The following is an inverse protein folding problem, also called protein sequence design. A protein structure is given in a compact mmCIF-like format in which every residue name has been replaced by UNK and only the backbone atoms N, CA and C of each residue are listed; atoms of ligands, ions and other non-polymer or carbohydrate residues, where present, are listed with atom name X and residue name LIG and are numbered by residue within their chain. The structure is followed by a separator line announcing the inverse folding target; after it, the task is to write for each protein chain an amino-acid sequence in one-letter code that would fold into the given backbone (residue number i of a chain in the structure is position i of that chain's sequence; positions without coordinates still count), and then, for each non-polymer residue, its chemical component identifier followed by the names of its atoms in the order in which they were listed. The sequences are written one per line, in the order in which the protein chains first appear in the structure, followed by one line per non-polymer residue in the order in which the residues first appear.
data_IF_385210464958
#
_entry.id   IF_385210464958
#
_cell.length_a   1.000
_cell.length_b   1.000
_cell.length_c   1.000
_cell.angle_alpha   90.00
_cell.angle_beta   90.00
_cell.angle_gamma   90.00
#
_symmetry.space_group_name_H-M   'P 1'
#
loop_
_entity.id
_entity.type
_entity.pdbx_description
1 polymer ?
#
# COMPACT_ATOMS: atom_id res chain seq x y z
N UNK A 1 7.71 -23.28 67.52
CA UNK A 1 8.53 -22.92 66.95
C UNK A 1 9.28 -21.65 67.20
N UNK A 2 10.59 -22.11 67.27
CA UNK A 2 11.28 -21.26 68.03
C UNK A 2 11.16 -19.70 67.14
N UNK A 3 11.21 -18.92 68.08
CA UNK A 3 11.18 -17.05 67.29
C UNK A 3 12.01 -17.16 66.18
N UNK A 4 13.02 -17.43 66.39
CA UNK A 4 14.25 -17.61 65.52
C UNK A 4 13.69 -18.25 63.76
N UNK A 5 12.69 -19.22 63.38
CA UNK A 5 12.22 -19.53 62.56
C UNK A 5 11.06 -18.50 62.13
N UNK A 6 10.44 -17.58 62.80
CA UNK A 6 9.39 -16.64 62.40
C UNK A 6 10.41 -15.45 62.12
N UNK A 7 11.28 -15.13 62.26
CA UNK A 7 11.99 -13.79 61.88
C UNK A 7 12.96 -14.18 60.42
N UNK A 8 12.98 -15.65 60.16
CA UNK A 8 13.96 -16.24 59.19
C UNK A 8 12.78 -16.35 57.95
N UNK A 9 11.73 -16.89 58.14
CA UNK A 9 10.48 -16.76 57.18
C UNK A 9 9.83 -15.69 57.08
N UNK A 10 10.15 -14.21 58.08
CA UNK A 10 9.72 -12.85 57.39
C UNK A 10 10.98 -12.51 56.38
N UNK A 11 12.21 -12.50 56.95
CA UNK A 11 13.21 -12.21 55.92
C UNK A 11 13.00 -12.50 54.79
N UNK A 12 13.03 -14.20 54.90
CA UNK A 12 12.51 -14.72 53.42
C UNK A 12 11.24 -14.03 52.24
N UNK A 13 10.83 -14.07 52.91
CA UNK A 13 9.37 -12.85 52.41
C UNK A 13 9.40 -11.75 51.92
N UNK A 14 9.76 -10.93 53.00
CA UNK A 14 10.62 -9.70 52.39
C UNK A 14 11.54 -9.57 51.57
N UNK A 15 12.54 -10.49 51.31
CA UNK A 15 13.21 -10.68 50.22
C UNK A 15 12.80 -11.29 49.04
N UNK A 16 11.73 -11.85 48.71
CA UNK A 16 10.80 -12.36 47.59
C UNK A 16 9.76 -11.25 46.89
N UNK A 17 9.43 -10.11 47.73
CA UNK A 17 8.67 -9.86 48.01
C UNK A 17 9.39 -8.41 47.68
N UNK A 18 10.47 -7.51 47.93
CA UNK A 18 11.25 -6.79 47.44
C UNK A 18 12.31 -6.53 46.42
N UNK A 19 12.01 -7.82 46.20
CA UNK A 19 13.17 -8.44 44.88
C UNK A 19 12.25 -9.54 43.62
N UNK A 20 11.45 -8.12 43.23
CA UNK A 20 10.88 -8.63 41.84
C UNK A 20 11.03 -9.34 41.25
N UNK A 21 10.90 -10.37 39.80
CA UNK A 21 11.13 -10.80 39.06
C UNK A 21 12.22 -9.52 38.30
N UNK A 22 12.10 -8.56 38.27
CA UNK A 22 12.45 -7.56 37.47
C UNK A 22 14.13 -7.24 37.41
N UNK A 23 14.51 -7.98 38.61
CA UNK A 23 16.08 -7.87 39.45
C UNK A 23 17.17 -8.79 38.64
N UNK A 24 17.03 -9.58 37.52
CA UNK A 24 17.77 -10.49 36.87
C UNK A 24 18.64 -9.80 36.15
N UNK A 25 19.95 -9.63 36.35
CA UNK A 25 21.13 -9.33 35.60
C UNK A 25 21.52 -10.11 34.73
N UNK A 26 21.13 -9.58 33.38
CA UNK A 26 21.32 -10.48 32.11
C UNK A 26 20.77 -11.06 31.08
N UNK A 27 19.16 -10.88 31.74
CA UNK A 27 17.75 -10.71 30.72
C UNK A 27 18.22 -9.56 29.68
N UNK A 28 17.94 -9.87 28.72
CA UNK A 28 18.18 -8.94 27.56
C UNK A 28 16.99 -8.31 27.44
N UNK A 29 17.05 -7.05 27.54
CA UNK A 29 16.25 -5.82 27.26
C UNK A 29 15.40 -6.41 26.18
N UNK A 30 13.90 -6.43 26.40
CA UNK A 30 13.41 -6.63 24.89
C UNK A 30 13.35 -5.14 24.33
N UNK A 31 13.99 -5.29 22.66
CA UNK A 31 13.99 -3.73 22.64
C UNK A 31 12.96 -2.97 22.75
N UNK A 32 12.78 -2.02 23.06
CA UNK A 32 11.42 -1.27 23.42
C UNK A 32 10.69 -1.42 22.14
N UNK A 33 9.46 -2.40 22.33
CA UNK A 33 8.54 -2.29 21.10
C UNK A 33 7.62 -0.91 21.16
N UNK A 34 6.96 -0.71 20.05
CA UNK A 34 5.94 0.30 19.65
C UNK A 34 5.43 0.98 21.49
N UNK A 35 5.53 2.31 21.72
CA UNK A 35 5.09 2.52 23.21
C UNK A 35 3.34 2.31 22.73
N UNK A 36 3.07 2.29 24.37
CA UNK A 36 1.51 1.79 24.49
C UNK A 36 0.98 0.76 25.30
N UNK A 37 -0.19 0.47 25.27
CA UNK A 37 -0.66 -0.53 25.70
C UNK A 37 -1.57 -0.73 25.04
N UNK A 38 -2.32 -0.75 23.91
CA UNK A 38 -3.26 -1.24 22.59
C UNK A 38 -2.47 -2.36 22.21
N UNK A 39 -3.76 -2.32 20.49
CA UNK A 39 -2.82 -3.78 19.68
C UNK A 39 -2.54 -3.53 19.16
N UNK A 40 -0.80 -4.44 18.86
CA UNK A 40 0.12 -4.27 18.11
C UNK A 40 -0.70 -4.25 16.41
N UNK A 41 -0.38 -3.31 15.95
CA UNK A 41 -1.13 -2.83 14.64
C UNK A 41 -0.48 -2.73 13.42
N UNK A 42 -0.58 -3.28 12.18
CA UNK A 42 -0.40 -2.87 10.68
C UNK A 42 -1.45 -1.78 9.92
N UNK A 43 -0.57 -0.39 9.80
CA UNK A 43 -1.73 0.55 9.13
C UNK A 43 -1.22 0.35 8.12
N UNK A 44 -1.79 1.28 7.14
CA UNK A 44 -1.93 1.36 5.69
C UNK A 44 -2.21 2.38 5.03
N UNK A 45 -1.25 3.31 5.14
CA UNK A 45 -1.80 4.33 4.17
C UNK A 45 -1.61 4.88 2.48
N UNK A 46 -1.78 5.84 1.49
CA UNK A 46 -1.91 6.11 0.20
C UNK A 46 -3.18 6.28 -0.07
N UNK A 47 -2.87 5.53 -1.60
CA UNK A 47 -3.61 5.87 -2.91
C UNK A 47 -4.95 4.64 -2.69
N UNK A 48 -5.54 4.49 -4.05
CA UNK A 48 -6.53 3.43 -4.12
C UNK A 48 -5.75 2.33 -3.73
N UNK A 49 -4.66 1.60 -4.71
CA UNK A 49 -3.93 0.85 -4.55
C UNK A 49 -3.77 -0.40 -3.26
N UNK A 50 -4.10 1.13 -1.89
CA UNK A 50 -4.05 0.42 -0.29
C UNK A 50 -5.62 0.35 -0.07
N UNK A 51 -6.26 1.26 -0.41
CA UNK A 51 -7.81 1.92 -0.40
C UNK A 51 -8.39 0.51 -0.41
N UNK A 52 -8.01 -0.49 -1.27
CA UNK A 52 -9.02 -2.10 -1.90
C UNK A 52 -9.60 -1.34 -2.86
N UNK A 53 -9.37 -0.28 -3.98
CA UNK A 53 -10.32 -0.15 -5.04
C UNK A 53 -9.96 -1.00 -5.78
N UNK A 54 -10.86 -1.20 -6.96
CA UNK A 54 -11.07 -2.62 -7.50
C UNK A 54 -11.31 -3.91 -6.77
N UNK A 55 -10.79 -4.29 -5.23
CA UNK A 55 -11.16 -5.30 -4.52
C UNK A 55 -12.65 -5.46 -4.13
N UNK A 56 -13.44 -4.69 -4.49
CA UNK A 56 -15.07 -5.16 -4.28
C UNK A 56 -15.45 -4.61 -2.59
N UNK A 57 -16.55 -5.02 -2.30
CA UNK A 57 -16.77 -5.11 -0.93
C UNK A 57 -16.23 -3.62 0.28
N UNK A 58 -16.80 -2.59 -1.05
CA UNK A 58 -16.44 -1.24 0.22
C UNK A 58 -17.15 -1.22 1.16
N UNK A 59 -16.35 -0.29 2.27
CA UNK A 59 -17.26 0.00 3.04
C UNK A 59 -18.41 0.90 2.89
N UNK A 60 -19.72 0.68 3.54
CA UNK A 60 -20.51 1.81 2.99
C UNK A 60 -20.57 3.07 3.24
N UNK A 61 -19.37 3.53 4.37
CA UNK A 61 -19.22 4.82 4.44
C UNK A 61 -17.71 5.44 3.60
N UNK A 62 -17.42 4.88 2.71
CA UNK A 62 -16.23 5.12 1.83
C UNK A 62 -16.86 4.69 0.28
N UNK A 63 -18.06 4.24 0.38
CA UNK A 63 -18.67 4.33 -1.10
C UNK A 63 -19.73 5.04 -1.62
N UNK A 64 -19.03 6.43 -1.57
CA UNK A 64 -19.99 7.67 -1.90
C UNK A 64 -21.16 7.98 -1.55
N UNK A 65 -20.91 7.34 0.49
CA UNK A 65 -21.69 7.96 1.10
C UNK A 65 -21.38 9.57 1.41
N UNK A 66 -22.02 10.41 1.52
CA UNK A 66 -21.81 11.93 2.12
C UNK A 66 -20.57 12.38 1.48
N UNK A 67 -20.25 11.97 -0.25
CA UNK A 67 -19.23 12.50 -1.13
C UNK A 67 -17.93 11.59 -0.51
N UNK A 68 -17.67 10.75 0.36
CA UNK A 68 -16.26 10.01 0.44
C UNK A 68 -16.34 8.74 -0.35
N UNK A 69 -15.75 8.81 -1.06
CA UNK A 69 -15.38 7.80 -2.25
C UNK A 69 -13.93 7.41 -1.67
N UNK A 70 -13.42 7.25 -0.81
CA UNK A 70 -11.92 6.58 -0.17
C UNK A 70 -12.18 5.50 -0.69
N UNK A 71 -13.04 4.39 -0.88
CA UNK A 71 -13.21 3.42 -1.52
C UNK A 71 -12.31 1.86 -0.58
N UNK A 72 -12.71 2.04 0.78
CA UNK A 72 -11.93 0.93 1.25
C UNK A 72 -12.41 -0.43 1.58
N UNK A 73 -11.77 -1.46 0.82
CA UNK A 73 -12.15 -2.81 0.98
C UNK A 73 -11.72 -3.58 1.98
N UNK A 74 -12.63 -4.49 2.93
CA UNK A 74 -11.61 -5.67 3.69
C UNK A 74 -10.95 -6.91 2.97
N UNK A 75 -11.26 -6.56 1.41
CA UNK A 75 -10.00 -6.99 0.61
C UNK A 75 -8.93 -6.71 0.24
N UNK A 76 -8.20 -5.31 0.92
CA UNK A 76 -7.28 -4.64 0.66
C UNK A 76 -5.87 -5.42 1.17
N UNK A 77 -4.79 -4.85 0.36
CA UNK A 77 -3.49 -5.88 1.07
C UNK A 77 -3.57 -5.64 2.51
N UNK A 78 -3.81 -4.70 3.30
CA UNK A 78 -3.14 -4.45 4.79
C UNK A 78 -4.47 -5.47 5.71
N UNK A 79 -5.80 -5.72 5.14
CA UNK A 79 -6.91 -6.38 5.78
C UNK A 79 -5.78 -7.56 5.96
N UNK A 80 -5.68 -8.56 4.50
CA UNK A 80 -5.05 -9.91 3.79
C UNK A 80 -3.58 -10.00 4.31
N UNK A 81 -2.90 -8.98 4.99
CA UNK A 81 -1.27 -9.51 5.42
C UNK A 81 -1.53 -10.02 6.81
N UNK A 82 -0.29 -10.94 6.67
CA UNK A 82 -0.16 -11.58 7.68
C UNK A 82 1.04 -11.41 8.43
N UNK A 83 1.40 -11.08 9.61
CA UNK A 83 2.53 -10.97 10.23
C UNK A 83 2.67 -11.24 11.64
N UNK A 84 3.50 -11.85 12.38
CA UNK A 84 3.67 -12.74 13.48
C UNK A 84 3.76 -11.47 14.87
N UNK A 85 2.47 -11.40 15.79
CA UNK A 85 2.62 -10.33 17.09
C UNK A 85 1.23 -9.39 16.73
N UNK A 86 1.55 -9.26 15.13
CA UNK A 86 -0.10 -7.87 15.00
C UNK A 86 -1.14 -8.47 14.68
N UNK A 87 -1.68 -8.04 15.82
CA UNK A 87 -3.49 -8.17 16.43
C UNK A 87 -4.27 -7.69 15.93
N UNK A 88 -4.28 -6.02 15.35
CA UNK A 88 -5.14 -5.53 14.44
C UNK A 88 -4.31 -5.26 12.85
N UNK A 89 -5.19 -4.43 12.31
CA UNK A 89 -5.56 -4.44 10.73
C UNK A 89 -6.02 -2.61 10.44
N UNK A 90 -5.35 -1.59 9.63
CA UNK A 90 -6.03 -0.36 10.06
C UNK A 90 -5.77 0.00 8.84
N UNK A 91 -7.23 0.44 7.95
CA UNK A 91 -6.96 0.96 6.52
C UNK A 91 -7.08 2.50 6.65
N UNK A 92 -5.81 3.58 6.59
CA UNK A 92 -6.22 5.03 6.45
C UNK A 92 -6.16 5.32 5.23
N UNK A 93 -5.54 4.42 4.24
CA UNK A 93 -5.68 4.58 2.65
C UNK A 93 -7.12 5.49 2.12
N UNK A 94 -6.85 6.25 1.20
CA UNK A 94 -7.85 6.75 0.22
C UNK A 94 -7.68 6.78 -1.34
N UNK A 95 -8.59 6.59 -1.91
CA UNK A 95 -8.81 5.97 -3.16
C UNK A 95 -8.19 7.60 -3.80
N UNK A 96 -7.22 7.69 -4.88
CA UNK A 96 -6.60 9.23 -5.61
C UNK A 96 -5.89 10.12 -4.63
N UNK A 97 -6.38 9.54 -2.98
CA UNK A 97 -5.22 10.34 -2.29
C UNK A 97 -3.60 11.12 -3.45
N UNK A 98 -3.12 12.07 -3.23
CA UNK A 98 -1.74 12.50 -3.49
C UNK A 98 -1.05 12.60 -2.32
N UNK A 99 0.04 12.89 -2.73
CA UNK A 99 1.23 12.37 -1.46
C UNK A 99 0.76 14.43 -0.57
N UNK A 100 0.28 15.52 -0.78
CA UNK A 100 -0.59 16.35 0.01
C UNK A 100 -0.92 16.16 1.14
N UNK A 101 -1.95 14.60 0.66
CA UNK A 101 -3.17 14.35 1.77
C UNK A 101 -2.48 12.75 2.58
N UNK A 102 -1.34 12.29 2.34
CA UNK A 102 -0.50 11.47 3.02
C UNK A 102 -0.09 12.18 3.95
N UNK A 103 0.72 13.19 3.68
CA UNK A 103 1.64 14.04 4.65
C UNK A 103 0.72 14.82 5.09
N UNK A 104 1.03 15.74 6.24
CA UNK A 104 0.80 16.86 6.74
C UNK A 104 0.37 18.09 5.69
N UNK A 105 -0.74 18.77 6.53
CA UNK A 105 -1.38 19.69 5.68
C UNK A 105 -2.94 19.95 6.24
N UNK A 106 -3.59 20.83 5.10
CA UNK A 106 -5.08 20.89 4.72
C UNK A 106 -5.65 20.28 3.47
N UNK A 107 -4.59 19.64 2.51
CA UNK A 107 -5.25 18.76 1.84
C UNK A 107 -5.83 17.57 2.26
N UNK A 108 -7.43 17.67 1.34
CA UNK A 108 -8.58 16.44 1.51
C UNK A 108 -8.75 15.41 0.32
N UNK A 109 -8.59 14.53 0.31
CA UNK A 109 -9.25 13.62 -0.26
C UNK A 109 -10.39 13.54 -0.28
N UNK A 110 -11.63 13.72 -1.28
CA UNK A 110 -12.88 13.22 -0.93
C UNK A 110 -13.29 14.08 0.48
N UNK A 111 -13.63 13.96 1.06
CA UNK A 111 -14.44 14.44 2.51
C UNK A 111 -13.06 13.94 3.83
N UNK A 112 -11.37 13.20 3.80
CA UNK A 112 -10.92 12.87 4.85
C UNK A 112 -10.11 13.73 4.62
N UNK A 113 -9.79 14.27 5.82
CA UNK A 113 -8.39 14.94 6.36
C UNK A 113 -6.74 14.63 5.73
N UNK A 114 -5.79 14.57 6.62
CA UNK A 114 -4.45 14.30 6.42
C UNK A 114 -4.12 12.93 6.99
N UNK A 115 -4.00 12.17 6.19
CA UNK A 115 -3.32 10.56 6.80
C UNK A 115 -2.44 10.16 7.76
N UNK A 116 -1.48 11.13 7.76
CA UNK A 116 -0.49 11.64 8.68
C UNK A 116 -0.95 12.32 10.18
N UNK A 117 -1.66 13.08 9.63
CA UNK A 117 -2.51 13.46 11.29
C UNK A 117 -3.39 12.09 12.23
N UNK A 118 -4.30 11.39 11.26
CA UNK A 118 -4.92 10.27 11.36
C UNK A 118 -4.10 9.24 11.98
N UNK A 119 -3.04 8.80 11.80
CA UNK A 119 -2.33 7.87 12.02
C UNK A 119 -1.76 7.97 13.64
N UNK A 120 -1.42 9.49 13.30
CA UNK A 120 -1.01 10.21 14.81
C UNK A 120 -1.92 10.00 15.88
N UNK A 121 -3.37 10.34 15.33
CA UNK A 121 -4.62 9.87 16.48
C UNK A 121 -4.54 8.81 16.90
N UNK A 122 -4.19 7.71 15.84
CA UNK A 122 -4.76 6.39 16.00
C UNK A 122 -3.57 5.55 17.58
N UNK A 123 -2.46 6.18 17.28
CA UNK A 123 -1.49 6.19 18.36
C UNK A 123 -2.14 6.15 19.56
N UNK A 124 -3.34 7.22 19.85
CA UNK A 124 -3.55 7.05 21.45
C UNK A 124 -4.62 5.64 21.62
N UNK A 125 -4.72 5.04 20.86
CA UNK A 125 -5.43 3.69 21.68
C UNK A 125 -4.55 2.46 20.82
N UNK A 126 -3.75 2.48 20.02
CA UNK A 126 -3.01 1.45 19.15
C UNK A 126 -1.62 1.59 19.05
N UNK A 127 -0.66 0.30 19.56
CA UNK A 127 0.72 0.22 19.08
C UNK A 127 1.11 -0.13 17.86
N UNK A 128 1.51 1.11 17.01
CA UNK A 128 1.93 0.79 15.42
C UNK A 128 2.98 0.16 15.26
N UNK A 129 2.98 -1.27 14.78
CA UNK A 129 4.34 -1.54 14.33
C UNK A 129 4.72 -2.01 12.92
N UNK A 130 4.21 -1.49 12.45
CA UNK A 130 4.62 -0.94 10.66
C UNK A 130 3.43 -0.61 10.42
N UNK A 131 4.07 0.22 9.53
CA UNK A 131 3.73 1.47 8.70
C UNK A 131 3.38 1.21 7.08
N UNK A 132 2.78 0.91 5.90
CA UNK A 132 2.91 0.87 4.62
C UNK A 132 2.34 1.83 4.00
N UNK A 133 3.14 2.59 2.85
CA UNK A 133 2.57 3.67 2.13
C UNK A 133 2.70 2.75 0.61
N UNK A 134 1.52 3.80 -0.12
CA UNK A 134 1.56 3.60 -1.62
C UNK A 134 1.44 4.85 -2.00
N UNK A 135 1.90 6.11 -2.65
CA UNK A 135 1.63 7.28 -3.02
C UNK A 135 2.44 7.61 -4.18
N UNK A 136 1.98 8.76 -5.05
CA UNK A 136 3.04 9.26 -6.18
C UNK A 136 2.49 8.99 -7.16
N UNK A 137 1.75 8.30 -7.29
CA UNK A 137 1.12 8.04 -8.82
C UNK A 137 -0.15 9.12 -9.28
N UNK A 138 -0.87 9.14 -8.68
CA UNK A 138 -1.67 10.75 -8.31
C UNK A 138 -1.11 12.22 -8.07
N UNK A 139 -0.03 12.17 -8.00
CA UNK A 139 0.63 13.44 -8.10
C UNK A 139 0.84 14.11 -9.83
N UNK A 140 2.37 14.41 -10.05
CA UNK A 140 2.48 14.91 -11.38
C UNK A 140 2.65 13.19 -12.21
N UNK A 141 2.50 12.13 -11.93
CA UNK A 141 2.60 11.36 -12.81
C UNK A 141 1.11 11.21 -13.34
N UNK A 142 -0.40 11.77 -12.67
CA UNK A 142 -1.53 11.45 -12.98
C UNK A 142 -2.09 9.92 -13.64
N UNK A 143 -1.73 9.20 -12.94
CA UNK A 143 -1.89 7.77 -13.51
C UNK A 143 -2.83 7.62 -14.09
N UNK A 144 -3.89 7.88 -13.25
CA UNK A 144 -5.68 7.16 -14.08
C UNK A 144 -6.02 8.61 -15.14
N UNK A 145 -5.55 9.59 -15.18
CA UNK A 145 -5.77 10.41 -16.31
C UNK A 145 -4.97 9.20 -17.84
N UNK A 146 -3.79 9.40 -17.27
CA UNK A 146 -2.86 8.46 -18.41
C UNK A 146 -3.30 7.42 -19.26
N UNK A 147 -4.30 6.59 -18.20
CA UNK A 147 -4.62 5.10 -18.70
C UNK A 147 -6.01 5.99 -19.22
N UNK A 148 -6.79 6.75 -19.27
CA UNK A 148 -8.08 7.42 -19.93
C UNK A 148 -7.10 8.13 -21.01
N UNK A 149 -6.35 8.58 -21.18
CA UNK A 149 -5.99 8.97 -22.47
C UNK A 149 -5.42 7.87 -22.80
N UNK A 150 -4.73 6.81 -22.66
CA UNK A 150 -4.70 5.82 -23.78
C UNK A 150 -5.03 5.25 -24.08
N UNK A 151 -6.39 4.76 -23.30
CA UNK A 151 -7.83 4.27 -24.04
C UNK A 151 -8.34 4.91 -24.79
N UNK A 152 -8.32 6.39 -25.11
CA UNK A 152 -9.21 6.82 -26.07
C UNK A 152 -8.52 7.56 -27.41
N UNK A 153 -7.00 7.06 -26.67
CA UNK A 153 -6.36 6.92 -28.14
C UNK A 153 -6.52 6.03 -29.16
N UNK A 154 -6.48 4.63 -28.64
CA UNK A 154 -6.73 3.80 -29.08
C UNK A 154 -7.77 3.53 -30.20
N UNK A 155 -9.16 4.37 -30.13
CA UNK A 155 -10.01 4.81 -30.87
C UNK A 155 -9.74 5.67 -32.12
N UNK A 156 -8.23 6.07 -31.88
CA UNK A 156 -7.78 7.14 -33.18
C UNK A 156 -6.74 6.71 -33.79
N UNK A 157 -6.76 5.20 -34.81
CA UNK A 157 -5.72 4.69 -34.61
C UNK A 157 -4.96 5.29 -35.90
N UNK A 158 -5.04 6.39 -36.50
CA UNK A 158 -4.53 7.40 -37.42
C UNK A 158 -3.23 8.18 -36.18
N UNK A 159 -3.65 8.45 -35.43
CA UNK A 159 -2.40 8.98 -34.10
C UNK A 159 -1.27 8.22 -33.84
N UNK A 160 -0.58 8.71 -33.07
CA UNK A 160 0.36 8.04 -32.46
C UNK A 160 -0.35 7.37 -31.30
N UNK A 161 0.12 6.16 -31.04
CA UNK A 161 0.45 5.67 -29.51
C UNK A 161 0.39 7.13 -28.60
N UNK A 162 -0.50 6.65 -27.25
CA UNK A 162 -0.46 7.38 -26.17
C UNK A 162 0.88 8.11 -25.60
N UNK A 163 2.16 6.60 -25.59
CA UNK A 163 3.21 6.35 -25.14
C UNK A 163 4.15 7.26 -25.71
N UNK A 164 3.81 7.40 -26.92
CA UNK A 164 4.71 8.87 -27.66
C UNK A 164 5.36 9.73 -26.96
N UNK A 165 4.47 10.23 -26.21
CA UNK A 165 4.42 11.61 -25.81
C UNK A 165 5.25 11.18 -24.43
N UNK A 166 4.65 10.22 -23.78
CA UNK A 166 4.79 9.77 -22.43
C UNK A 166 6.47 9.57 -22.36
N UNK A 167 7.21 8.95 -23.51
CA UNK A 167 8.33 8.97 -23.30
C UNK A 167 9.22 10.07 -23.32
N UNK A 168 8.63 10.95 -23.82
CA UNK A 168 9.90 12.90 -23.02
C UNK A 168 9.26 13.11 -21.70
N UNK A 169 7.48 13.05 -21.38
CA UNK A 169 7.05 13.74 -20.51
C UNK A 169 7.15 13.17 -19.09
N UNK A 170 7.84 11.74 -19.01
CA UNK A 170 7.69 10.78 -17.86
C UNK A 170 8.52 11.01 -16.92
N UNK A 171 9.85 10.89 -17.55
CA UNK A 171 10.83 11.33 -16.32
C UNK A 171 11.02 12.65 -15.52
N UNK A 172 10.43 13.85 -16.39
CA UNK A 172 10.21 15.49 -15.54
C UNK A 172 8.94 15.44 -14.83
N UNK A 173 8.05 14.31 -14.43
CA UNK A 173 6.89 13.92 -13.83
C UNK A 173 7.38 13.51 -12.66
N UNK A 174 8.33 12.18 -12.75
CA UNK A 174 8.38 11.72 -11.94
C UNK A 174 9.66 12.37 -10.92
N UNK A 175 10.33 13.33 -11.30
CA UNK A 175 11.45 14.17 -10.96
C UNK A 175 10.40 15.19 -10.35
N UNK A 176 9.74 15.60 -10.71
CA UNK A 176 8.74 16.67 -9.79
C UNK A 176 8.25 15.81 -8.23
N UNK A 177 7.39 13.88 -8.74
CA UNK A 177 6.84 13.56 -8.09
C UNK A 177 7.63 13.62 -6.55
N UNK A 178 9.07 13.11 -7.08
CA UNK A 178 9.64 12.32 -6.05
C UNK A 178 9.99 13.05 -4.56
N UNK A 179 10.64 15.08 -4.39
CA UNK A 179 10.14 15.44 -3.39
C UNK A 179 8.87 15.66 -2.84
N UNK A 180 7.61 15.17 -3.01
CA UNK A 180 6.29 15.47 -2.46
C UNK A 180 5.91 14.11 -1.74
N UNK A 181 6.57 13.18 -2.46
CA UNK A 181 6.86 11.75 -1.64
C UNK A 181 7.13 10.99 -0.49
N UNK A 182 8.36 12.41 -0.80
CA UNK A 182 9.87 12.52 0.52
C UNK A 182 9.11 13.20 1.53
N UNK A 183 8.44 14.24 1.37
CA UNK A 183 7.94 14.90 2.68
C UNK A 183 6.77 14.34 2.81
N UNK A 184 5.88 13.83 2.33
CA UNK A 184 4.59 12.91 3.02
C UNK A 184 5.20 11.73 3.92
N UNK A 185 6.21 11.65 3.38
CA UNK A 185 6.73 10.22 4.17
C UNK A 185 7.74 10.30 5.54
N UNK A 186 8.19 11.77 5.37
CA UNK A 186 8.98 12.13 6.43
C UNK A 186 7.56 12.91 7.56
N UNK A 187 6.58 12.88 6.94
CA UNK A 187 5.28 13.35 8.14
C UNK A 187 4.56 12.78 8.51
N UNK A 188 4.63 11.37 7.91
CA UNK A 188 4.31 10.04 8.37
C UNK A 188 5.18 10.00 9.82
N UNK A 189 6.49 9.66 9.25
CA UNK A 189 7.68 9.47 10.12
C UNK A 189 7.58 10.25 11.53
N UNK A 190 7.12 11.94 10.84
CA UNK A 190 6.96 12.92 12.14
C UNK A 190 5.53 12.84 13.22
N UNK A 191 4.72 12.19 12.49
CA UNK A 191 3.26 11.93 13.05
C UNK A 191 3.57 11.03 14.25
N UNK A 192 4.15 9.86 13.69
CA UNK A 192 5.25 8.89 15.07
C UNK A 192 5.94 9.40 16.00
N UNK A 193 6.70 10.33 15.52
CA UNK A 193 7.68 10.91 16.61
C UNK A 193 7.35 11.54 17.62
N UNK A 194 6.06 12.70 17.22
CA UNK A 194 5.16 13.16 18.09
C UNK A 194 4.57 12.80 19.50
N UNK A 195 4.53 11.41 19.37
CA UNK A 195 4.15 10.44 19.94
C UNK A 195 5.01 9.54 20.82
N UNK A 196 6.18 9.72 20.30
CA UNK A 196 6.96 9.22 21.30
C UNK A 196 8.14 7.84 20.89
N UNK A 197 7.51 7.25 19.35
CA UNK A 197 8.20 6.57 18.70
C UNK A 197 9.34 6.99 18.44
N UNK A 198 10.19 6.11 18.15
CA UNK A 198 11.31 5.59 17.53
C UNK A 198 11.38 5.08 16.61
N UNK A 199 12.54 5.07 15.33
CA UNK A 199 12.81 4.20 14.08
C UNK A 199 12.55 2.69 14.53
N UNK A 200 13.15 2.54 15.55
CA UNK A 200 13.22 1.04 16.23
C UNK A 200 12.22 0.47 16.35
N UNK A 201 11.24 1.51 16.29
CA UNK A 201 9.72 0.62 17.10
C UNK A 201 9.36 0.11 16.07
N UNK A 202 9.16 0.77 15.09
CA UNK A 202 8.09 0.20 13.80
C UNK A 202 8.53 0.19 12.21
N UNK A 203 8.34 -0.73 11.79
CA UNK A 203 8.48 -1.08 10.16
C UNK A 203 7.91 0.03 9.21
N UNK A 204 8.96 0.68 8.91
CA UNK A 204 8.24 1.94 7.53
C UNK A 204 8.46 1.55 6.40
N UNK A 205 7.40 1.12 5.35
CA UNK A 205 7.59 0.75 4.33
C UNK A 205 7.12 1.48 3.36
N UNK A 206 7.80 2.12 1.91
CA UNK A 206 7.34 2.64 0.90
C UNK A 206 7.02 1.67 -0.43
N UNK A 207 5.82 1.10 -1.02
CA UNK A 207 5.31 0.29 -1.51
C UNK A 207 5.54 0.97 -3.11
N UNK A 208 6.21 -0.05 -4.16
CA UNK A 208 5.66 0.51 -5.26
C UNK A 208 4.33 -0.14 -6.15
N UNK A 209 4.53 0.25 -7.42
CA UNK A 209 2.97 0.39 -7.74
C UNK A 209 3.37 -1.31 -9.19
N UNK A 210 2.45 -2.01 -9.09
CA UNK A 210 2.62 -3.23 -10.08
C UNK A 210 1.91 -2.83 -11.71
N UNK A 211 2.26 -2.90 -12.69
CA UNK A 211 1.55 -2.73 -14.08
C UNK A 211 0.25 -3.29 -14.36
N UNK A 212 -0.82 -2.94 -14.40
CA UNK A 212 -2.26 -3.57 -14.19
C UNK A 212 -2.36 -3.95 -15.63
N UNK A 213 -1.64 -3.45 -16.93
CA UNK A 213 -1.94 -4.06 -18.01
C UNK A 213 -0.94 -4.73 -18.85
N UNK A 214 -0.27 -5.34 -19.61
CA UNK A 214 1.14 -5.40 -20.43
C UNK A 214 0.51 -6.61 -21.51
N UNK A 215 1.71 -6.73 -22.47
CA UNK A 215 1.55 -7.13 -23.83
C UNK A 215 1.38 -8.56 -23.80
N UNK A 216 1.32 -9.31 -23.01
CA UNK A 216 0.49 -10.51 -22.79
C UNK A 216 -0.68 -10.40 -22.93
N UNK A 217 -1.73 -9.93 -23.04
CA UNK A 217 -2.97 -9.56 -23.80
C UNK A 217 -3.18 -10.26 -25.13
N UNK A 218 -4.35 -11.58 -25.14
CA UNK A 218 -4.30 -11.79 -26.35
C UNK A 218 -5.36 -10.96 -27.22
N UNK A 219 -4.45 -10.74 -28.76
CA UNK A 219 -5.22 -10.25 -29.44
C UNK A 219 -6.71 -10.46 -29.86
N UNK A 220 -7.88 -11.32 -29.00
CA UNK A 220 -9.26 -11.17 -29.40
C UNK A 220 -9.40 -10.38 -27.97
N UNK A 221 -8.41 -10.00 -27.41
CA UNK A 221 -8.91 -9.22 -25.96
C UNK A 221 -8.58 -8.28 -25.92
N UNK A 222 -8.24 -7.57 -27.07
CA UNK A 222 -7.49 -6.17 -27.29
C UNK A 222 -8.15 -5.23 -27.65
N UNK A 223 -9.57 -5.46 -27.09
CA UNK A 223 -10.72 -4.59 -27.93
C UNK A 223 -12.06 -4.35 -26.92
N UNK A 224 -12.87 -3.56 -27.18
CA UNK A 224 -14.23 -3.03 -25.64
C UNK A 224 -14.71 -4.09 -25.06
N UNK A 225 -14.80 -5.23 -24.84
CA UNK A 225 -14.85 -6.54 -24.27
C UNK A 225 -13.67 -6.68 -23.21
N UNK A 226 -12.65 -5.90 -23.50
CA UNK A 226 -11.49 -6.35 -22.27
C UNK A 226 -10.61 -5.10 -21.97
N UNK A 227 -9.58 -4.66 -23.28
CA UNK A 227 -8.06 -4.00 -22.37
C UNK A 227 -8.24 -3.26 -23.82
N UNK A 228 -9.12 -2.15 -24.41
CA UNK A 228 -8.65 -1.63 -25.76
C UNK A 228 -7.39 -0.63 -25.42
N UNK A 229 -5.80 -1.68 -25.25
CA UNK A 229 -4.95 -0.60 -26.00
C UNK A 229 -3.87 -1.23 -26.83
N UNK A 230 -3.25 -0.12 -27.23
CA UNK A 230 -2.31 -0.74 -27.91
C UNK A 230 -0.87 -1.53 -27.83
N UNK A 231 -0.54 -2.31 -28.45
CA UNK A 231 0.61 -2.90 -28.14
C UNK A 231 1.96 -2.25 -27.78
N UNK A 232 2.14 -1.46 -28.46
CA UNK A 232 3.07 -0.11 -28.30
C UNK A 232 2.91 0.75 -26.89
N UNK A 233 1.86 0.91 -26.38
CA UNK A 233 1.50 1.10 -24.71
C UNK A 233 1.25 0.62 -24.43
N UNK A 234 0.74 -0.66 -24.17
CA UNK A 234 1.22 -1.94 -23.23
C UNK A 234 2.69 -2.29 -23.00
N UNK A 235 3.64 -2.22 -24.34
CA UNK A 235 5.02 -2.41 -23.41
C UNK A 235 5.64 -1.36 -22.71
N UNK A 236 4.85 -0.34 -23.16
CA UNK A 236 5.75 0.71 -22.77
C UNK A 236 5.39 1.23 -21.01
N UNK A 237 4.00 0.26 -20.62
CA UNK A 237 3.48 1.09 -19.21
C UNK A 237 4.00 -0.38 -18.55
N UNK A 238 4.30 -1.53 -19.29
CA UNK A 238 4.66 -2.58 -18.48
C UNK A 238 6.38 -2.86 -18.28
N UNK A 239 7.05 -1.94 -19.08
CA UNK A 239 8.34 -1.75 -19.09
C UNK A 239 9.04 -0.26 -18.98
N UNK A 240 9.51 0.60 -19.78
CA UNK A 240 9.79 1.79 -19.21
C UNK A 240 9.27 2.60 -18.40
N UNK A 241 7.81 2.43 -18.62
CA UNK A 241 6.86 3.63 -17.60
C UNK A 241 6.98 2.76 -16.10
N UNK A 242 6.53 1.64 -15.82
CA UNK A 242 6.49 1.43 -14.55
C UNK A 242 7.89 1.23 -13.81
N UNK A 243 9.04 0.99 -14.82
CA UNK A 243 10.47 1.01 -13.76
C UNK A 243 10.54 2.28 -13.47
N UNK A 244 10.93 3.12 -14.40
CA UNK A 244 11.36 5.13 -13.89
C UNK A 244 10.42 5.98 -12.90
N UNK A 245 9.17 4.71 -12.66
CA UNK A 245 8.37 5.04 -11.56
C UNK A 245 8.70 4.54 -10.36
N UNK A 246 8.94 3.15 -10.46
CA UNK A 246 9.68 2.33 -9.51
C UNK A 246 10.70 2.81 -8.45
N UNK A 247 11.68 3.64 -9.64
CA UNK A 247 12.66 4.16 -9.72
C UNK A 247 13.11 5.11 -9.13
N UNK A 248 12.07 6.06 -9.16
CA UNK A 248 11.57 7.36 -8.47
C UNK A 248 11.19 7.02 -7.12
N UNK A 249 10.15 6.16 -6.79
CA UNK A 249 9.77 5.89 -5.25
C UNK A 249 10.54 5.37 -4.85
N UNK A 250 11.51 4.64 -5.19
CA UNK A 250 12.85 3.75 -4.63
C UNK A 250 13.62 5.04 -4.36
N UNK A 251 14.07 5.76 -4.57
CA UNK A 251 14.86 7.12 -4.61
C UNK A 251 13.81 8.06 -3.15
N UNK A 252 12.99 7.80 -3.42
CA UNK A 252 12.36 8.69 -2.08
C UNK A 252 12.16 7.39 -0.92
N UNK A 253 11.98 6.16 -1.09
CA UNK A 253 12.35 5.09 0.00
C UNK A 253 14.02 5.50 0.63
N UNK A 254 14.86 5.40 -0.36
CA UNK A 254 16.20 6.24 0.52
C UNK A 254 16.43 6.99 0.81
N UNK A 255 15.85 8.39 0.78
CA UNK A 255 16.11 9.36 1.36
C UNK A 255 15.43 9.99 2.48
N UNK A 256 14.31 9.02 2.21
CA UNK A 256 13.56 8.93 4.01
C UNK A 256 13.85 7.83 5.01
N UNK A 257 14.72 6.75 4.54
CA UNK A 257 15.34 5.32 5.26
C UNK A 257 13.83 4.04 5.83
N UNK A 258 12.81 4.59 4.76
CA UNK A 258 11.61 3.40 4.32
C UNK A 258 12.48 2.47 3.73
N UNK A 259 11.60 1.64 4.47
CA UNK A 259 12.24 0.14 3.80
C UNK A 259 11.56 0.06 2.63
N UNK A 260 11.63 -0.40 1.09
CA UNK A 260 11.42 -0.38 -0.04
C UNK A 260 10.77 -1.51 -0.55
N UNK A 261 9.86 -2.10 -1.03
CA UNK A 261 8.95 -3.08 -1.18
C UNK A 261 8.37 -2.69 -2.86
N UNK A 262 9.18 -3.39 -3.79
CA UNK A 262 9.01 -3.32 -5.15
C UNK A 262 7.99 -4.63 -5.95
N UNK A 263 6.75 -3.46 -6.24
CA UNK A 263 6.02 -4.81 -6.93
C UNK A 263 5.45 -4.85 -8.90
N UNK A 264 6.65 -4.05 -9.41
CA UNK A 264 6.92 -3.53 -10.68
C UNK A 264 7.03 -4.71 -11.42
N UNK A 265 7.19 -6.01 -10.94
CA UNK A 265 6.85 -7.20 -11.25
C UNK A 265 6.11 -8.33 -10.73
N UNK A 266 5.30 -7.88 -9.94
CA UNK A 266 4.11 -8.56 -9.36
C UNK A 266 3.48 -8.81 -10.22
N UNK A 267 2.69 -8.05 -10.79
CA UNK A 267 1.38 -8.47 -11.49
C UNK A 267 2.12 -9.00 -13.03
N UNK A 268 3.10 -10.06 -13.51
CA UNK A 268 3.52 -10.09 -14.38
C UNK A 268 3.05 -11.66 -15.03
N UNK A 269 2.12 -11.90 -15.94
CA UNK A 269 1.31 -12.78 -16.32
C UNK A 269 -0.32 -13.05 -15.58
N UNK A 270 -0.14 -11.77 -14.92
CA UNK A 270 -1.48 -12.10 -14.28
C UNK A 270 -2.33 -10.61 -13.86
N UNK A 271 -1.83 -9.75 -14.91
CA UNK A 271 -2.10 -8.17 -15.61
C UNK A 271 -3.74 -8.55 -16.38
N UNK A 272 -4.54 -7.39 -15.85
CA UNK A 272 -6.28 -7.24 -16.92
C UNK A 272 -5.96 -8.27 -18.42
N UNK A 273 -6.86 -8.67 -18.28
CA UNK A 273 -7.41 -9.32 -19.71
C UNK A 273 -6.34 -10.40 -20.16
N UNK A 274 -5.19 -10.61 -19.65
CA UNK A 274 -4.08 -11.54 -19.58
C UNK A 274 -4.21 -12.92 -19.57
N UNK A 275 -5.58 -13.28 -18.70
CA UNK A 275 -6.21 -14.56 -18.36
C UNK A 275 -7.05 -15.29 -19.72
N UNK A 276 -7.22 -14.20 -21.04
CA UNK A 276 -8.20 -14.63 -21.92
C UNK A 276 -9.34 -15.01 -21.42
N UNK A 277 -10.22 -15.51 -22.08
CA UNK A 277 -11.30 -16.48 -21.32
C UNK A 277 -11.15 -16.23 -19.71
N UNK A 278 -10.36 -16.77 -18.95
CA UNK A 278 -10.09 -17.24 -17.67
C UNK A 278 -9.90 -16.52 -16.60
N UNK A 279 -10.99 -15.12 -16.59
CA UNK A 279 -10.45 -13.79 -15.72
C UNK A 279 -9.68 -14.20 -14.25
N UNK A 280 -10.47 -15.33 -13.96
CA UNK A 280 -10.08 -15.95 -12.52
C UNK A 280 -8.64 -16.22 -12.64
N UNK A 281 -7.83 -16.18 -13.28
CA UNK A 281 -6.46 -16.44 -13.13
C UNK A 281 -5.47 -14.44 -13.04
N UNK A 282 -6.21 -13.29 -13.00
CA UNK A 282 -6.29 -12.00 -13.40
C UNK A 282 -6.11 -11.58 -12.03
N UNK A 283 -4.85 -10.54 -11.79
CA UNK A 283 -4.96 -10.24 -10.34
C UNK A 283 -5.24 -8.41 -10.55
N UNK A 284 -5.33 -7.68 -11.54
CA UNK A 284 -6.05 -6.87 -11.92
C UNK A 284 -7.72 -6.75 -12.37
N UNK A 285 -8.87 -5.77 -11.89
CA UNK A 285 -9.67 -5.50 -12.79
C UNK A 285 -9.81 -5.20 -14.20
N UNK A 286 -10.16 -5.34 -15.26
CA UNK A 286 -10.66 -5.27 -16.50
C UNK A 286 -11.45 -3.97 -16.74
N UNK A 287 -11.71 -3.11 -17.94
CA UNK A 287 -12.30 -2.11 -17.58
C UNK A 287 -13.80 -2.65 -16.94
N UNK A 288 -14.14 -2.29 -16.14
CA UNK A 288 -15.10 -2.53 -14.93
C UNK A 288 -16.45 -0.96 -14.79
N UNK A 289 -17.10 -1.42 -15.67
CA UNK A 289 -18.16 -0.33 -15.92
C UNK A 289 -19.23 -0.41 -14.58
N UNK A 290 -19.70 -0.11 -13.14
CA UNK A 290 -20.79 -0.25 -12.79
C UNK A 290 -21.89 0.62 -12.94
N UNK A 291 -22.77 -0.23 -13.75
CA UNK A 291 -23.75 0.26 -14.81
C UNK A 291 -24.89 0.92 -13.58
N UNK A 292 -25.16 0.30 -12.27
CA UNK A 292 -25.81 0.74 -11.21
C UNK A 292 -25.34 2.31 -11.15
N UNK A 293 -24.24 2.57 -11.00
CA UNK A 293 -23.94 3.99 -10.99
C UNK A 293 -24.13 4.88 -11.44
N UNK A 294 -24.22 4.78 -12.98
CA UNK A 294 -24.81 5.48 -14.30
C UNK A 294 -26.11 5.85 -14.11
N UNK A 295 -26.90 5.50 -13.53
CA UNK A 295 -28.82 5.74 -12.99
C UNK A 295 -28.97 6.45 -12.53
N UNK A 296 -27.31 7.26 -11.56
CA UNK A 296 -27.32 8.19 -10.44
C UNK A 296 -25.79 9.34 -11.05
N UNK A 297 -26.88 10.64 -11.28
CA UNK A 297 -25.82 11.86 -11.79
C UNK A 297 -24.27 11.75 -11.06
N UNK A 298 -24.55 11.65 -9.64
CA UNK A 298 -23.75 12.38 -8.57
C UNK A 298 -22.58 11.16 -8.64
N UNK A 299 -23.32 9.50 -9.09
CA UNK A 299 -22.13 8.67 -8.95
C UNK A 299 -21.88 8.46 -10.66
N UNK A 300 -22.11 8.71 -11.43
CA UNK A 300 -21.83 8.12 -13.00
C UNK A 300 -20.38 8.69 -13.27
N UNK A 301 -19.73 9.84 -12.78
CA UNK A 301 -18.34 10.02 -12.53
C UNK A 301 -17.43 9.29 -12.20
N UNK A 302 -17.79 7.89 -11.13
CA UNK A 302 -17.06 7.08 -10.91
C UNK A 302 -17.17 5.76 -11.29
N UNK A 303 -18.31 5.24 -12.62
CA UNK A 303 -18.75 4.06 -13.09
C UNK A 303 -17.40 3.21 -13.93
N UNK A 304 -16.71 3.68 -13.80
CA UNK A 304 -14.87 3.43 -14.38
C UNK A 304 -14.54 2.77 -12.92
N UNK A 305 -14.41 4.07 -12.41
CA UNK A 305 -13.07 4.25 -11.13
C UNK A 305 -11.58 2.75 -10.64
N UNK A 306 -13.20 1.64 -10.83
CA UNK A 306 -12.07 0.13 -10.59
C UNK A 306 -11.62 -0.62 -11.49
N UNK A 307 -11.43 0.35 -12.83
CA UNK A 307 -10.64 -0.13 -14.32
C UNK A 307 -9.28 0.07 -13.76
N UNK A 308 -8.72 -1.40 -13.91
CA UNK A 308 -7.14 -1.25 -14.31
C UNK A 308 -6.92 -1.04 -12.94
N UNK A 309 -7.24 -1.74 -11.42
CA UNK A 309 -6.75 -1.85 -10.20
C UNK A 309 -6.65 -3.27 -9.69
N UNK A 310 -6.03 -3.58 -8.73
CA UNK A 310 -5.82 -4.60 -7.91
C UNK A 310 -6.41 -5.34 -7.61
N UNK A 311 -7.57 -6.69 -8.11
CA UNK A 311 -8.76 -6.85 -7.86
C UNK A 311 -8.02 -7.71 -6.11
N UNK A 312 -9.35 -8.09 -5.88
CA UNK A 312 -9.28 -9.05 -4.53
C UNK A 312 -8.16 -10.18 -4.38
N UNK A 313 -8.16 -10.64 -5.84
CA UNK A 313 -6.82 -11.75 -5.84
C UNK A 313 -5.70 -11.41 -5.36
N UNK A 314 -5.85 -9.93 -6.46
CA UNK A 314 -4.30 -9.56 -6.55
C UNK A 314 -3.92 -9.09 -5.28
N UNK A 315 -4.55 -8.00 -4.53
CA UNK A 315 -4.64 -7.89 -2.92
C UNK A 315 -3.68 -8.99 -2.18
N UNK A 316 -4.37 -10.08 -2.25
CA UNK A 316 -4.14 -11.51 -1.22
C UNK A 316 -2.76 -11.74 -1.52
N UNK A 317 -2.38 -11.42 -3.14
CA UNK A 317 -1.23 -11.68 -3.37
C UNK A 317 -0.08 -10.71 -3.35
N UNK A 318 -0.08 -9.90 -3.21
CA UNK A 318 0.84 -8.16 -2.93
C UNK A 318 0.42 -8.51 -0.52
N UNK A 319 -0.75 -8.83 -0.59
CA UNK A 319 -0.56 -9.14 0.89
C UNK A 319 0.26 -10.16 1.76
N UNK A 320 0.63 -11.85 0.92
CA UNK A 320 1.38 -12.50 0.97
C UNK A 320 3.13 -12.04 1.55
N UNK A 321 3.12 -11.30 0.10
CA UNK A 321 4.87 -10.83 -0.02
C UNK A 321 4.99 -9.78 0.72
N UNK A 322 3.94 -8.69 0.91
CA UNK A 322 4.22 -7.97 2.24
C UNK A 322 4.51 -8.28 3.70
N UNK A 323 3.76 -9.58 3.72
CA UNK A 323 3.80 -10.00 5.08
C UNK A 323 5.33 -10.91 5.35
N UNK A 324 5.65 -11.88 4.23
CA UNK A 324 7.19 -12.08 4.09
C UNK A 324 8.27 -10.80 4.14
N UNK A 325 7.63 -9.81 3.78
CA UNK A 325 8.73 -8.72 3.42
C UNK A 325 8.80 -8.07 5.06
N UNK A 326 7.77 -8.02 6.00
CA UNK A 326 7.55 -7.30 7.17
C UNK A 326 8.21 -8.39 8.51
N UNK A 327 8.34 -9.71 7.82
CA UNK A 327 9.03 -10.65 8.60
C UNK A 327 10.18 -10.86 8.68
N UNK A 328 11.12 -10.44 7.75
CA UNK A 328 12.37 -9.95 7.56
C UNK A 328 12.78 -8.81 8.06
N UNK A 329 14.00 -8.45 7.93
CA UNK A 329 14.55 -7.13 8.20
C UNK A 329 15.70 -6.44 6.78
N UNK A 330 15.47 -7.08 5.66
CA UNK A 330 15.71 -6.38 4.53
C UNK A 330 15.39 -5.08 4.12
N UNK A 331 16.03 -4.21 4.28
CA UNK A 331 16.37 -2.98 3.76
C UNK A 331 14.94 -2.54 2.17
N UNK A 332 15.11 -3.54 0.91
CA UNK A 332 14.69 -3.88 0.13
C UNK A 332 13.64 -4.94 -0.11
N UNK A 333 12.56 -5.49 -0.84
CA UNK A 333 12.65 -6.92 -1.63
C UNK A 333 11.79 -6.72 -2.48
N UNK A 334 11.80 -7.41 -3.64
CA UNK A 334 10.73 -7.21 -4.77
C UNK A 334 9.70 -8.73 -4.46
N UNK A 335 7.94 -8.25 -4.64
CA UNK A 335 7.19 -8.82 -4.86
C UNK A 335 7.29 -9.72 -6.22
N UNK A 336 7.95 -11.22 -6.12
CA UNK A 336 8.00 -12.02 -7.63
C UNK A 336 7.15 -13.17 -7.45
N UNK A 337 6.51 -13.87 -8.03
CA UNK A 337 6.26 -15.28 -8.45
C UNK A 337 6.90 -16.26 -8.03
N UNK A 338 6.86 -17.01 -7.44
CA UNK A 338 7.58 -18.19 -7.18
C UNK A 338 7.07 -19.13 -7.86
N UNK A 339 7.40 -20.45 -7.54
CA UNK A 339 7.49 -21.88 -8.32
C UNK A 339 5.81 -22.36 -7.85
N UNK A 340 5.20 -21.73 -6.58
CA UNK A 340 3.97 -22.50 -5.97
C UNK A 340 2.81 -21.51 -6.41
N UNK A 341 3.66 -20.52 -7.66
CA UNK A 341 2.15 -19.68 -8.44
C UNK A 341 1.83 -18.50 -7.52
N UNK A 342 2.66 -18.32 -6.22
CA UNK A 342 2.27 -17.21 -5.15
C UNK A 342 3.64 -16.02 -5.69
N UNK A 343 3.15 -14.73 -4.94
CA UNK A 343 4.15 -13.67 -4.39
C UNK A 343 4.91 -14.55 -3.56
N UNK A 344 6.35 -14.00 -3.35
CA UNK A 344 7.10 -14.03 -2.66
C UNK A 344 7.89 -12.90 -2.36
N UNK A 345 8.27 -12.30 -1.11
CA UNK A 345 9.40 -10.99 -0.78
C UNK A 345 10.72 -11.83 -1.38
N UNK A 346 11.58 -11.20 -2.06
CA UNK A 346 12.55 -11.68 -2.86
C UNK A 346 13.54 -10.43 -2.74
N UNK A 347 14.91 -10.43 -2.38
CA UNK A 347 16.00 -9.67 -2.29
C UNK A 347 15.47 -9.07 -4.01
N UNK A 348 15.47 -7.55 -3.98
CA UNK A 348 15.75 -6.99 -5.07
C UNK A 348 17.26 -6.63 -5.05
N UNK A 349 18.15 -6.81 -6.42
CA UNK A 349 19.41 -5.75 -6.16
C UNK A 349 19.11 -4.69 -6.49
#
# INVERSE_FOLDING_TARGET
MSAGALVFVAALVAIFVLAGPESQPGRPLEPPGPPGTGPLTLVSLGDSTLSGEGAGLYTPETNGLNGNWCHRSPNATVEKTKVSGIETRINLACSGAPSAQVGFGDAKQWTEPSQAQRLGELTRSNRVAAVVIAVGANDEPHFSQLISECFQSWFNVRAAPCSERLKTEWQPRIDAMVPRVVDAVNDVRQALADRGYTLDDYDLVLQSYAAPIGPGIPDAFRNLNGCPFRTEDLDWVAGPGINALTEGLRSAASQTGARFLDLSRAGVGHEACSGGPNAAQEWFSRLTVQWTDLSSVDRANHAIQESFHPNAAGHAQFARCLGEFLEGDAPSAACLKGDDGNLHAALSP
#
